data_IF_449200493871
#
_entry.id   IF_449200493871
#
_cell.length_a   1.000
_cell.length_b   1.000
_cell.length_c   1.000
_cell.angle_alpha   90.00
_cell.angle_beta   90.00
_cell.angle_gamma   90.00
#
_symmetry.space_group_name_H-M   'P 1'
#
loop_
_entity.id
_entity.type
_entity.pdbx_description
1 polymer ?
#
# COMPACT_ATOMS: atom_id res chain seq x y z
N UNK A 1 -22.73 7.18 -12.09
CA UNK A 1 -22.55 7.27 -10.64
C UNK A 1 -21.39 6.09 -10.07
N UNK A 2 -20.38 5.87 -9.61
CA UNK A 2 -19.24 5.23 -9.17
C UNK A 2 -20.26 4.59 -7.52
N UNK A 3 -20.02 3.02 -7.53
CA UNK A 3 -20.85 2.56 -5.93
C UNK A 3 -19.47 2.81 -5.39
N UNK A 4 -19.12 3.03 -4.39
CA UNK A 4 -18.14 2.31 -3.21
C UNK A 4 -18.82 1.79 -2.33
N UNK A 5 -18.30 0.67 -1.61
CA UNK A 5 -18.42 -0.55 -0.38
C UNK A 5 -17.51 -0.89 0.39
N UNK A 6 -17.85 -1.31 0.92
CA UNK A 6 -16.86 -2.10 2.11
C UNK A 6 -17.47 -3.42 2.56
N UNK A 7 -16.94 -4.83 2.45
CA UNK A 7 -17.00 -5.65 2.65
C UNK A 7 -16.40 -6.26 3.91
N UNK A 8 -16.49 -6.98 4.91
CA UNK A 8 -15.28 -7.67 5.72
C UNK A 8 -15.66 -8.99 5.37
N UNK A 9 -14.56 -9.84 5.27
CA UNK A 9 -14.19 -11.16 5.03
C UNK A 9 -14.48 -12.00 6.52
N UNK A 10 -15.60 -13.06 6.13
CA UNK A 10 -15.66 -13.55 7.56
C UNK A 10 -14.91 -14.69 7.80
N UNK A 11 -13.33 -14.91 7.22
CA UNK A 11 -12.25 -15.65 7.90
C UNK A 11 -11.82 -14.87 8.71
N UNK A 12 -11.70 -13.98 8.22
CA UNK A 12 -10.18 -12.85 8.18
C UNK A 12 -10.24 -11.98 9.30
N UNK A 13 -11.35 -11.55 9.13
CA UNK A 13 -12.15 -10.02 9.58
C UNK A 13 -11.89 -9.03 9.00
N UNK A 14 -10.89 -8.78 7.35
CA UNK A 14 -10.30 -7.96 6.91
C UNK A 14 -11.10 -7.25 5.87
N UNK A 15 -11.28 -5.70 5.95
CA UNK A 15 -12.06 -4.92 4.76
C UNK A 15 -11.87 -5.37 3.69
N UNK A 16 -12.71 -5.73 2.60
CA UNK A 16 -12.69 -5.69 1.42
C UNK A 16 -13.35 -4.53 0.57
N UNK A 17 -12.37 -3.30 0.03
CA UNK A 17 -12.67 -2.69 -0.60
C UNK A 17 -13.63 -2.67 -1.87
N UNK A 18 -14.90 -2.31 -2.44
CA UNK A 18 -15.49 -3.05 -3.63
C UNK A 18 -15.63 -1.67 -4.23
N UNK A 19 -15.72 -1.08 -5.82
CA UNK A 19 -16.20 -0.44 -5.94
C UNK A 19 -16.67 -0.97 -7.76
N UNK A 20 -17.68 -0.75 -8.04
CA UNK A 20 -19.04 -1.14 -9.09
C UNK A 20 -19.29 -2.36 -8.97
N UNK A 21 -19.50 -3.16 -7.88
CA UNK A 21 -19.33 -4.81 -7.08
C UNK A 21 -18.32 -5.27 -7.79
N UNK A 22 -16.93 -4.94 -7.90
CA UNK A 22 -15.98 -5.31 -8.22
C UNK A 22 -14.96 -5.00 -7.10
N UNK A 23 -14.47 -6.19 -6.62
CA UNK A 23 -13.02 -6.12 -5.58
C UNK A 23 -11.85 -5.06 -6.73
N UNK A 24 -11.20 -4.05 -5.81
CA UNK A 24 -10.15 -3.40 -6.14
C UNK A 24 -8.72 -4.29 -6.57
N UNK A 25 -8.28 -4.90 -7.35
CA UNK A 25 -7.11 -5.22 -7.25
C UNK A 25 -5.78 -4.91 -6.41
N UNK A 26 -5.36 -3.63 -6.28
CA UNK A 26 -4.73 -2.77 -5.96
C UNK A 26 -4.83 -2.00 -4.50
N UNK A 27 -6.32 -3.04 -3.84
CA UNK A 27 -6.70 -2.51 -2.25
C UNK A 27 -7.25 -3.76 -1.85
N UNK A 28 -6.81 -4.80 -2.22
CA UNK A 28 -6.39 -6.20 -1.82
C UNK A 28 -5.35 -7.15 -2.15
N UNK A 29 -4.98 -8.15 -0.74
CA UNK A 29 -4.07 -8.96 -1.12
C UNK A 29 -4.23 -9.87 -1.92
N UNK A 30 -3.09 -10.62 -2.70
CA UNK A 30 -3.27 -11.34 -3.50
C UNK A 30 -3.98 -12.71 -3.61
N UNK A 31 -3.94 -12.69 -2.17
CA UNK A 31 -4.62 -14.83 -2.15
C UNK A 31 -5.82 -13.87 -1.62
N UNK A 32 -6.59 -12.50 -1.31
CA UNK A 32 -7.94 -12.29 -0.92
C UNK A 32 -8.51 -12.53 -2.75
N UNK A 33 -7.59 -11.83 -3.53
CA UNK A 33 -7.88 -11.67 -4.66
C UNK A 33 -8.52 -13.04 -5.45
N UNK A 34 -7.41 -13.66 -5.13
CA UNK A 34 -7.86 -15.22 -5.93
C UNK A 34 -8.74 -16.09 -5.72
N UNK A 35 -9.24 -15.85 -4.06
CA UNK A 35 -10.41 -16.38 -3.38
C UNK A 35 -11.95 -15.80 -3.65
N UNK A 36 -11.74 -14.87 -3.94
CA UNK A 36 -13.02 -13.98 -4.67
C UNK A 36 -13.19 -14.41 -5.93
N UNK A 37 -12.22 -14.56 -6.70
CA UNK A 37 -12.51 -14.86 -8.56
C UNK A 37 -12.64 -16.13 -8.16
N UNK A 38 -11.84 -17.23 -7.45
CA UNK A 38 -12.98 -18.72 -7.39
C UNK A 38 -14.35 -18.63 -7.21
N UNK A 39 -14.31 -18.24 -6.07
CA UNK A 39 -15.89 -17.91 -5.51
C UNK A 39 -16.83 -16.89 -6.54
N UNK A 40 -16.26 -16.60 -7.35
CA UNK A 40 -17.32 -16.32 -8.55
C UNK A 40 -17.58 -16.78 -9.90
N UNK A 41 -16.83 -17.54 -9.51
CA UNK A 41 -16.53 -18.96 -10.67
C UNK A 41 -17.58 -19.92 -10.52
N UNK A 42 -17.68 -20.44 -9.30
CA UNK A 42 -18.16 -21.29 -8.36
C UNK A 42 -19.85 -21.18 -9.09
N UNK A 43 -20.29 -19.93 -8.32
CA UNK A 43 -21.30 -19.47 -8.59
C UNK A 43 -21.98 -19.32 -9.65
N UNK A 44 -21.14 -18.79 -10.97
CA UNK A 44 -21.45 -18.79 -12.46
C UNK A 44 -21.99 -20.17 -12.86
N UNK A 45 -21.01 -21.06 -12.50
CA UNK A 45 -20.92 -22.62 -13.09
C UNK A 45 -22.16 -23.09 -12.42
N UNK A 46 -23.06 -22.50 -11.27
CA UNK A 46 -24.11 -23.33 -10.81
C UNK A 46 -25.54 -22.90 -11.69
N UNK A 47 -25.51 -21.97 -12.74
CA UNK A 47 -26.25 -21.53 -14.00
C UNK A 47 -26.02 -22.28 -15.27
N UNK A 48 -25.32 -23.26 -15.36
CA UNK A 48 -25.22 -24.01 -16.80
C UNK A 48 -25.25 -25.32 -16.93
N UNK A 49 -25.93 -26.14 -16.87
CA UNK A 49 -26.35 -27.69 -17.45
C UNK A 49 -25.25 -28.12 -19.24
N UNK A 50 -23.99 -28.10 -18.82
CA UNK A 50 -23.35 -28.38 -19.61
C UNK A 50 -22.13 -29.13 -19.21
N UNK A 51 -21.35 -30.12 -19.19
CA UNK A 51 -20.27 -30.05 -18.89
C UNK A 51 -18.97 -29.70 -19.20
N UNK A 52 -18.36 -28.76 -18.42
CA UNK A 52 -16.82 -28.18 -18.77
C UNK A 52 -16.18 -29.39 -19.00
N UNK A 53 -15.11 -29.47 -20.03
CA UNK A 53 -13.85 -30.17 -20.16
C UNK A 53 -12.88 -29.23 -19.11
N UNK A 54 -12.48 -30.07 -18.30
CA UNK A 54 -11.30 -30.23 -17.25
C UNK A 54 -9.97 -29.64 -18.28
N UNK A 55 -9.83 -28.14 -18.08
CA UNK A 55 -8.24 -28.25 -18.79
C UNK A 55 -7.73 -27.94 -17.15
N UNK A 56 -7.00 -28.93 -16.69
CA UNK A 56 -5.99 -28.44 -15.41
C UNK A 56 -5.65 -27.22 -16.12
N UNK A 57 -5.41 -26.41 -14.89
CA UNK A 57 -4.28 -25.63 -15.13
C UNK A 57 -3.40 -26.37 -14.29
N UNK A 58 -2.19 -26.55 -15.22
CA UNK A 58 -0.68 -26.38 -14.84
C UNK A 58 -0.42 -25.91 -13.99
N UNK A 59 -0.25 -26.27 -12.88
CA UNK A 59 0.50 -25.90 -11.70
C UNK A 59 1.79 -25.54 -11.83
N UNK A 60 1.83 -24.47 -13.23
CA UNK A 60 3.44 -24.01 -13.10
C UNK A 60 3.36 -23.72 -11.86
N UNK A 61 5.03 -24.33 -10.84
CA UNK A 61 5.45 -23.65 -10.06
C UNK A 61 5.97 -22.39 -10.14
N UNK A 62 5.78 -21.42 -9.92
CA UNK A 62 5.66 -19.90 -10.06
C UNK A 62 6.90 -19.66 -8.75
N UNK A 63 7.97 -19.69 -8.93
CA UNK A 63 9.12 -19.23 -7.84
C UNK A 63 8.48 -17.74 -7.53
N UNK A 64 8.78 -17.34 -6.27
CA UNK A 64 8.57 -15.96 -5.90
C UNK A 64 9.49 -14.88 -6.58
N UNK A 65 10.57 -15.26 -6.94
CA UNK A 65 10.85 -14.22 -7.72
C UNK A 65 10.30 -14.42 -9.41
N UNK A 66 9.82 -15.30 -10.39
CA UNK A 66 9.16 -15.29 -11.31
C UNK A 66 7.69 -13.77 -10.86
N UNK A 67 6.88 -14.19 -9.57
CA UNK A 67 5.85 -14.08 -9.54
C UNK A 67 6.10 -12.03 -9.43
N UNK A 68 7.55 -11.87 -8.45
CA UNK A 68 7.97 -10.65 -8.47
C UNK A 68 8.33 -9.96 -9.55
N UNK A 69 8.29 -10.48 -10.40
CA UNK A 69 9.06 -10.13 -11.97
C UNK A 69 7.88 -9.74 -12.99
N UNK A 70 6.82 -10.64 -13.10
CA UNK A 70 5.93 -10.83 -14.22
C UNK A 70 4.04 -10.63 -13.54
N UNK A 71 4.19 -10.24 -12.39
CA UNK A 71 3.20 -9.73 -11.60
C UNK A 71 2.57 -8.55 -11.30
N UNK A 72 1.56 -8.32 -11.84
CA UNK A 72 1.41 -6.81 -11.06
C UNK A 72 1.36 -6.66 -9.68
N UNK A 73 1.62 -5.75 -9.07
CA UNK A 73 1.67 -5.26 -7.59
C UNK A 73 -0.13 -5.40 -7.01
N UNK A 74 0.28 -6.41 -5.99
CA UNK A 74 -1.43 -6.30 -4.73
C UNK A 74 -1.19 -5.10 -4.08
N UNK A 75 -1.94 -4.88 -3.09
CA UNK A 75 -1.85 -3.79 -2.19
C UNK A 75 -0.74 -3.55 -1.18
N UNK A 76 -0.01 -4.79 -0.90
CA UNK A 76 1.04 -5.14 0.22
C UNK A 76 2.44 -5.13 -0.52
N UNK A 77 2.42 -5.60 -1.94
CA UNK A 77 3.49 -5.06 -2.63
C UNK A 77 3.48 -3.87 -2.85
N UNK A 78 2.64 -3.08 -3.49
CA UNK A 78 2.62 -1.53 -3.92
C UNK A 78 2.85 -0.52 -2.72
N UNK A 79 2.60 -1.25 -1.60
CA UNK A 79 2.32 -0.51 -0.47
C UNK A 79 3.58 -0.16 0.22
N UNK A 80 4.52 -1.47 0.24
CA UNK A 80 5.98 -1.49 0.90
C UNK A 80 6.84 -0.64 0.24
N UNK A 81 6.33 -0.60 -1.68
CA UNK A 81 7.79 -0.09 -2.59
C UNK A 81 7.23 1.24 -2.45
N UNK A 82 6.00 2.02 -2.14
CA UNK A 82 5.67 3.12 -1.99
C UNK A 82 6.09 3.72 -0.49
N UNK A 83 6.06 2.84 0.49
CA UNK A 83 6.71 3.56 1.61
C UNK A 83 8.13 3.82 1.60
N UNK A 84 8.55 3.22 0.82
CA UNK A 84 10.16 2.65 0.34
C UNK A 84 10.61 3.84 0.13
N UNK A 85 10.02 4.13 -1.37
CA UNK A 85 9.83 5.89 -1.84
C UNK A 85 10.13 7.27 -1.14
N UNK A 86 8.73 6.55 -0.58
CA UNK A 86 8.34 8.02 0.38
C UNK A 86 9.81 8.60 1.54
N UNK A 87 9.56 7.53 2.49
CA UNK A 87 10.93 7.55 3.51
C UNK A 87 11.84 8.09 3.12
N UNK A 88 12.98 7.00 1.85
CA UNK A 88 14.10 7.53 1.19
C UNK A 88 13.78 9.20 0.86
N UNK A 89 12.74 9.35 0.29
CA UNK A 89 12.55 11.16 0.15
C UNK A 89 12.43 11.65 0.78
N UNK A 90 12.28 10.99 2.11
CA UNK A 90 12.11 12.37 3.08
C UNK A 90 13.75 12.19 4.12
N UNK A 91 14.11 11.43 3.83
CA UNK A 91 15.45 10.96 4.51
C UNK A 91 16.57 11.69 4.11
N UNK A 92 16.24 11.99 2.29
CA UNK A 92 17.04 12.81 1.87
C UNK A 92 16.92 14.51 1.23
N UNK A 93 15.45 14.66 2.17
CA UNK A 93 15.12 16.02 1.85
C UNK A 93 15.57 16.60 2.27
N UNK A 94 16.09 18.40 2.51
CA UNK A 94 17.39 19.28 2.99
C UNK A 94 16.99 19.52 4.45
N UNK A 95 18.36 19.48 5.21
CA UNK A 95 17.94 20.41 6.35
C UNK A 95 17.78 21.54 6.62
N UNK A 96 17.84 22.47 5.22
CA UNK A 96 17.69 24.06 5.17
C UNK A 96 17.05 23.61 3.54
N UNK A 97 15.68 23.31 3.30
CA UNK A 97 14.89 23.92 1.94
C UNK A 97 14.55 24.83 2.19
N UNK A 98 14.82 25.46 0.48
CA UNK A 98 14.45 26.79 -0.42
C UNK A 98 12.66 26.85 0.07
N UNK A 99 11.92 28.11 0.26
CA UNK A 99 10.82 27.98 0.00
C UNK A 99 9.94 27.27 -0.92
N UNK A 100 10.76 26.92 -2.70
CA UNK A 100 10.36 26.19 -3.41
C UNK A 100 10.35 24.72 -3.20
N UNK A 101 11.49 24.68 -2.85
CA UNK A 101 11.62 22.45 -1.98
C UNK A 101 10.29 22.54 -1.23
N UNK A 102 10.00 23.28 -0.01
CA UNK A 102 8.88 23.09 0.15
C UNK A 102 7.56 23.06 -0.16
N UNK A 103 7.72 23.67 -1.22
CA UNK A 103 5.92 23.90 -1.77
C UNK A 103 6.17 22.80 -2.86
N UNK A 104 6.98 22.10 -3.77
CA UNK A 104 7.58 21.46 -4.50
C UNK A 104 7.19 20.30 -3.62
N UNK A 105 7.93 19.59 -2.56
CA UNK A 105 7.43 18.66 -1.37
C UNK A 105 5.63 18.52 -0.88
N UNK A 106 4.76 19.93 -0.91
CA UNK A 106 3.53 19.79 -0.60
C UNK A 106 2.87 19.48 -1.52
N UNK A 107 3.21 19.65 -3.06
CA UNK A 107 2.97 19.63 -4.09
C UNK A 107 2.59 18.27 -4.85
N UNK A 108 3.83 17.37 -4.22
CA UNK A 108 4.00 16.56 -4.46
C UNK A 108 3.31 15.36 -3.83
N UNK A 109 3.24 15.64 -2.30
CA UNK A 109 1.90 14.89 -1.56
C UNK A 109 0.59 14.97 -1.76
N UNK A 110 0.74 16.18 -2.10
CA UNK A 110 -1.17 16.61 -2.45
C UNK A 110 -1.25 15.64 -3.80
N UNK A 111 -0.15 15.83 -4.83
CA UNK A 111 -0.34 14.77 -6.08
C UNK A 111 -0.55 13.71 -5.90
N UNK A 112 0.23 13.01 -5.06
CA UNK A 112 0.24 11.79 -5.02
C UNK A 112 -0.60 11.20 -3.90
N UNK A 113 -1.22 11.77 -2.89
CA UNK A 113 -3.12 11.48 -2.67
C UNK A 113 -3.97 11.53 -3.38
N UNK A 114 -3.99 12.34 -4.69
CA UNK A 114 -4.89 12.37 -5.49
C UNK A 114 -4.84 10.67 -6.38
N UNK A 115 -3.52 10.55 -6.57
CA UNK A 115 -3.13 9.56 -7.97
C UNK A 115 -3.12 8.16 -6.88
N UNK A 116 -3.10 7.94 -6.06
CA UNK A 116 -2.42 6.33 -5.02
C UNK A 116 -3.69 5.52 -5.97
N UNK A 117 -3.25 4.41 -6.60
CA UNK A 117 -4.09 3.77 -7.05
C UNK A 117 -5.18 2.87 -6.43
N UNK A 118 -4.57 2.66 -4.90
CA UNK A 118 -5.90 2.37 -3.84
C UNK A 118 -7.08 3.24 -3.84
N UNK A 119 -8.32 3.54 -4.17
CA UNK A 119 -8.88 4.07 -3.76
C UNK A 119 -9.50 4.19 -2.76
N UNK A 120 -9.33 3.15 -1.67
CA UNK A 120 -9.42 3.33 -0.59
C UNK A 120 -8.85 3.73 0.18
N UNK A 121 -7.16 3.72 0.29
CA UNK A 121 -5.98 3.76 0.46
C UNK A 121 -5.75 4.86 0.63
N UNK A 122 -5.82 5.82 -0.66
CA UNK A 122 -5.92 7.33 -1.04
C UNK A 122 -6.67 7.93 -0.29
N UNK A 123 -8.24 7.32 -0.42
CA UNK A 123 -9.41 8.54 0.57
C UNK A 123 -9.23 8.55 1.90
N UNK A 124 -8.63 7.60 2.72
CA UNK A 124 -8.13 7.70 3.95
C UNK A 124 -6.70 8.32 4.28
N UNK A 125 -5.91 8.18 3.22
CA UNK A 125 -4.85 9.46 3.15
C UNK A 125 -5.08 10.94 3.26
N UNK A 126 -5.92 10.60 2.48
CA UNK A 126 -6.42 12.61 2.23
C UNK A 126 -6.92 13.16 3.15
N UNK A 127 -7.98 12.45 4.41
CA UNK A 127 -8.65 12.69 5.82
C UNK A 127 -7.35 13.36 6.58
N UNK A 128 -6.66 11.90 6.47
CA UNK A 128 -5.40 11.90 7.31
C UNK A 128 -4.82 13.02 7.00
N UNK A 129 -3.86 13.23 6.23
CA UNK A 129 -3.56 14.90 6.12
C UNK A 129 -3.87 15.73 6.00
N UNK A 130 -5.19 16.13 6.01
CA UNK A 130 -6.22 17.43 6.82
C UNK A 130 -6.17 17.45 8.14
N UNK A 131 -6.50 16.26 8.83
CA UNK A 131 -6.60 16.13 10.34
C UNK A 131 -4.38 16.22 10.53
N UNK A 132 -3.75 16.21 9.75
CA UNK A 132 -2.41 16.21 10.52
C UNK A 132 -1.74 16.63 9.01
N UNK A 133 -1.63 18.09 8.90
CA UNK A 133 -1.19 18.72 7.75
C UNK A 133 0.77 18.06 7.44
N UNK A 134 1.15 17.90 6.32
CA UNK A 134 2.19 18.08 5.78
C UNK A 134 3.87 18.78 6.60
N UNK A 135 4.46 18.19 7.58
CA UNK A 135 5.86 19.06 7.59
C UNK A 135 6.70 18.99 7.28
N UNK A 136 6.77 19.83 5.93
CA UNK A 136 8.05 20.28 5.17
C UNK A 136 9.14 21.04 5.63
N UNK A 137 9.83 21.49 6.84
CA UNK A 137 10.20 22.90 7.23
C UNK A 137 11.58 22.51 7.19
N UNK A 138 11.66 20.91 7.34
CA UNK A 138 13.37 20.24 7.14
C UNK A 138 13.43 19.03 6.77
N UNK A 139 13.98 18.08 6.66
CA UNK A 139 14.50 16.79 6.96
C UNK A 139 13.80 16.17 8.11
N UNK A 140 13.92 16.28 9.39
CA UNK A 140 13.47 15.97 10.21
C UNK A 140 12.30 15.63 11.05
N UNK A 141 11.87 17.00 10.92
CA UNK A 141 10.40 17.43 10.78
C UNK A 141 9.65 16.26 9.66
N UNK A 142 10.47 16.43 8.57
CA UNK A 142 9.22 15.56 7.29
C UNK A 142 9.43 14.27 7.39
N UNK A 143 10.62 13.55 7.86
CA UNK A 143 10.67 12.07 8.03
C UNK A 143 9.60 11.98 9.54
N UNK A 144 9.45 12.81 10.14
CA UNK A 144 8.86 12.39 11.47
C UNK A 144 7.10 12.43 11.23
N UNK A 145 6.96 13.49 10.87
CA UNK A 145 5.84 13.11 9.99
C UNK A 145 5.04 11.90 9.10
N UNK A 146 6.15 11.41 8.38
CA UNK A 146 5.74 10.48 7.64
C UNK A 146 6.00 9.17 8.08
N UNK A 147 6.89 9.24 9.48
CA UNK A 147 6.65 7.95 10.45
C UNK A 147 5.17 7.88 10.85
N UNK A 148 4.93 9.04 11.66
CA UNK A 148 3.83 8.83 12.43
C UNK A 148 2.96 8.54 11.35
N UNK A 149 2.42 9.05 10.48
CA UNK A 149 1.80 9.04 9.08
C UNK A 149 1.76 7.29 9.27
N UNK A 150 2.85 6.93 8.87
CA UNK A 150 3.05 5.51 8.59
C UNK A 150 2.24 4.42 9.87
N UNK A 151 3.19 5.10 10.88
CA UNK A 151 1.90 4.27 12.20
C UNK A 151 0.34 4.46 12.38
N UNK A 152 -0.29 5.14 11.91
CA UNK A 152 -1.48 5.48 11.73
C UNK A 152 -1.76 4.54 10.87
N UNK A 153 -1.41 3.94 9.81
CA UNK A 153 -1.99 2.60 8.71
C UNK A 153 -1.61 1.62 9.18
N UNK A 154 -0.01 1.69 10.24
CA UNK A 154 0.11 0.38 11.51
C UNK A 154 -0.72 0.12 12.10
N UNK A 155 -1.37 0.61 12.92
CA UNK A 155 -2.34 0.96 13.53
C UNK A 155 -4.03 0.22 13.02
N UNK A 156 -4.17 0.54 12.57
CA UNK A 156 -5.33 0.36 11.26
C UNK A 156 -5.40 -1.09 10.48
N UNK A 157 -4.03 -1.32 10.41
CA UNK A 157 -3.68 -2.66 10.03
C UNK A 157 -3.49 -3.83 10.84
N UNK A 158 -3.57 -3.77 12.67
CA UNK A 158 -2.97 -3.92 13.85
C UNK A 158 -1.66 -4.72 13.73
N UNK A 159 -1.03 -3.74 12.85
CA UNK A 159 0.66 -4.04 12.93
C UNK A 159 0.97 -3.19 14.11
N UNK A 160 2.58 -3.90 14.62
CA UNK A 160 3.37 -2.91 15.45
C UNK A 160 3.56 -1.34 15.28
N UNK A 161 3.96 -0.58 16.14
CA UNK A 161 4.17 0.42 15.55
C UNK A 161 5.41 0.57 15.90
N UNK A 162 6.42 1.71 14.34
CA UNK A 162 7.74 1.63 14.28
C UNK A 162 7.98 2.81 15.45
N UNK A 163 9.18 2.73 15.35
CA UNK A 163 9.87 3.77 16.90
C UNK A 163 10.68 4.95 15.93
N UNK A 164 9.75 5.89 15.62
CA UNK A 164 10.39 7.08 14.68
C UNK A 164 11.39 7.54 15.26
N UNK A 165 12.15 7.78 16.34
CA UNK A 165 13.85 7.83 16.68
C UNK A 165 14.57 6.98 15.81
N UNK A 166 14.15 5.69 15.38
CA UNK A 166 15.14 5.04 14.41
C UNK A 166 14.60 5.50 12.94
N UNK A 167 14.00 6.50 12.49
CA UNK A 167 14.00 6.63 11.09
C UNK A 167 14.88 7.06 10.13
N UNK A 168 15.82 7.58 10.63
CA UNK A 168 16.97 8.01 9.94
C UNK A 168 18.19 6.76 9.80
N UNK A 169 18.08 5.74 10.86
CA UNK A 169 18.77 4.69 11.03
C UNK A 169 18.32 3.60 9.88
N UNK A 170 16.89 3.46 9.64
CA UNK A 170 15.64 2.74 8.84
C UNK A 170 16.48 2.98 7.55
N UNK A 171 16.66 4.30 7.24
CA UNK A 171 16.25 5.16 5.68
C UNK A 171 17.30 5.82 5.38
N UNK A 172 18.57 5.76 5.98
CA UNK A 172 19.84 7.14 5.91
C UNK A 172 20.87 6.66 5.79
N UNK A 173 21.02 6.03 7.46
CA UNK A 173 22.54 5.82 8.01
C UNK A 173 22.63 4.39 7.91
N UNK A 174 21.63 3.53 8.17
CA UNK A 174 21.69 1.80 8.20
C UNK A 174 21.71 1.38 9.99
N UNK A 175 21.69 0.28 10.93
CA UNK A 175 22.22 0.72 11.81
C UNK A 175 23.18 0.57 12.27
N UNK A 176 23.47 1.33 13.46
CA UNK A 176 25.23 1.57 14.15
C UNK A 176 26.07 0.15 14.03
N UNK A 177 25.48 -0.80 14.05
CA UNK A 177 25.91 -2.20 14.41
C UNK A 177 26.71 -2.86 13.20
N UNK A 178 26.68 -1.71 12.18
CA UNK A 178 27.40 -1.57 10.67
C UNK A 178 26.81 -3.39 10.06
N UNK A 179 25.09 -3.62 9.83
CA UNK A 179 24.67 -5.08 9.58
C UNK A 179 24.42 -4.34 7.37
N UNK A 180 24.49 -3.56 7.59
CA UNK A 180 24.06 -3.22 5.92
C UNK A 180 25.15 -2.83 4.98
N UNK A 181 26.56 -2.73 6.20
CA UNK A 181 27.80 -2.18 5.34
C UNK A 181 28.61 -3.54 4.59
N UNK A 182 27.95 -4.90 4.48
CA UNK A 182 28.46 -5.87 4.27
C UNK A 182 28.11 -6.34 2.57
#
# INVERSE_FOLDING_TARGET
MVNESVTIDPETGKEIPMKDGKTCRTCVDYKTWTKIAKAKAKTEESQKTEEPKKIEPKKIEQTEEWRRENCPADVETLGRHTWTLLHTMAAYYPERPSPGQQESMKSFFKSFSENYPCWFCKNDFQKDIIEEPINVKNRDTLSEWLCRRHNKVNEKLGKKQFDCSKVFERWLNGPSSGQCDQ
#
